data_IF_289425241311
#
_entry.id   IF_289425241311
#
_cell.length_a   1.000
_cell.length_b   1.000
_cell.length_c   1.000
_cell.angle_alpha   90.00
_cell.angle_beta   90.00
_cell.angle_gamma   90.00
#
_symmetry.space_group_name_H-M   'P 1'
#
loop_
_entity.id
_entity.type
_entity.pdbx_description
1 polymer ?
#
# COMPACT_ATOMS: atom_id res chain seq x y z
N UNK A 1 53.27 39.94 23.80
CA UNK A 1 52.49 39.69 22.98
C UNK A 1 52.86 38.25 22.45
N UNK A 2 51.74 37.41 23.21
CA UNK A 2 52.02 36.04 22.43
C UNK A 2 51.44 35.78 21.01
N UNK A 3 52.80 35.07 20.41
CA UNK A 3 52.62 35.16 18.38
C UNK A 3 52.39 33.55 19.20
N UNK A 4 50.67 33.35 18.45
CA UNK A 4 50.28 31.95 17.75
C UNK A 4 50.49 31.29 17.01
N UNK A 5 50.78 30.28 16.98
CA UNK A 5 51.67 30.00 16.04
C UNK A 5 50.13 29.72 14.51
N UNK A 6 50.81 30.25 13.39
CA UNK A 6 49.78 30.21 12.30
C UNK A 6 49.10 28.64 12.18
N UNK A 7 49.95 27.82 12.35
CA UNK A 7 48.80 26.35 12.63
C UNK A 7 47.68 26.33 13.50
N UNK A 8 48.04 26.87 14.69
CA UNK A 8 46.46 27.15 15.71
C UNK A 8 45.50 27.65 14.90
N UNK A 9 46.22 29.32 14.35
CA UNK A 9 45.09 30.12 13.87
C UNK A 9 44.66 29.61 11.84
N UNK A 10 44.98 29.10 12.08
CA UNK A 10 44.48 27.91 10.34
C UNK A 10 43.37 27.23 10.84
N UNK A 11 43.78 26.30 12.21
CA UNK A 11 43.47 24.98 12.50
C UNK A 11 41.65 26.10 13.21
N UNK A 12 41.61 26.91 13.93
CA UNK A 12 40.94 27.91 14.37
C UNK A 12 39.49 28.27 13.58
N UNK A 13 40.43 28.96 11.99
CA UNK A 13 39.57 29.50 11.34
C UNK A 13 38.55 27.94 10.22
N UNK A 14 39.32 27.52 10.48
CA UNK A 14 38.99 26.17 9.91
C UNK A 14 37.46 25.56 10.27
N UNK A 15 37.71 25.26 11.58
CA UNK A 15 35.99 25.22 12.90
C UNK A 15 35.73 26.16 12.58
N UNK A 16 36.43 27.26 13.09
CA UNK A 16 34.69 28.80 12.89
C UNK A 16 34.25 28.37 11.32
N UNK A 17 34.97 28.53 10.17
CA UNK A 17 34.17 27.79 8.92
C UNK A 17 33.01 26.96 8.81
N UNK A 18 33.46 25.46 9.40
CA UNK A 18 32.75 24.64 9.61
C UNK A 18 31.34 24.79 10.03
N UNK A 19 31.82 25.78 11.25
CA UNK A 19 30.39 25.71 12.44
C UNK A 19 29.43 27.10 11.72
N UNK A 20 30.08 28.03 11.11
CA UNK A 20 29.10 28.67 10.66
C UNK A 20 28.60 27.91 9.31
N UNK A 21 29.02 27.15 8.57
CA UNK A 21 28.39 26.46 7.50
C UNK A 21 27.26 25.46 7.94
N UNK A 22 27.50 25.12 9.25
CA UNK A 22 26.40 23.81 9.83
C UNK A 22 25.22 24.83 10.95
N UNK A 23 25.72 25.86 10.90
CA UNK A 23 24.55 27.18 11.76
C UNK A 23 23.78 27.75 10.51
N UNK A 24 24.78 28.11 9.03
CA UNK A 24 24.12 28.87 8.32
C UNK A 24 23.16 27.90 7.35
N UNK A 25 23.18 26.83 7.63
CA UNK A 25 21.78 25.69 6.64
C UNK A 25 20.85 25.64 7.93
N UNK A 26 19.62 26.40 7.54
CA UNK A 26 18.65 26.73 8.36
C UNK A 26 18.15 25.03 8.48
N UNK A 27 18.30 24.40 9.39
CA UNK A 27 17.54 23.20 9.29
C UNK A 27 15.63 23.62 9.89
N UNK A 28 15.48 24.96 9.19
CA UNK A 28 14.17 24.58 8.90
C UNK A 28 13.96 25.62 7.70
N UNK A 29 13.86 25.64 6.96
CA UNK A 29 13.39 25.85 5.39
C UNK A 29 11.97 26.72 5.63
N UNK A 30 11.73 27.98 5.54
CA UNK A 30 10.77 28.48 6.26
C UNK A 30 9.34 28.15 5.96
N UNK A 31 8.43 28.34 6.18
CA UNK A 31 7.30 28.03 5.72
C UNK A 31 6.60 28.63 4.48
N UNK A 32 6.93 29.20 4.62
CA UNK A 32 6.88 30.46 3.10
C UNK A 32 7.73 30.07 2.07
N UNK A 33 8.96 29.42 1.95
CA UNK A 33 9.80 29.18 0.99
C UNK A 33 9.48 27.62 0.93
N UNK A 34 8.73 26.90 1.39
CA UNK A 34 8.05 25.77 1.24
C UNK A 34 6.50 25.68 0.30
N UNK A 35 5.62 26.80 0.37
CA UNK A 35 4.78 27.58 -0.27
C UNK A 35 5.09 27.53 -1.92
N UNK A 36 6.14 28.05 -1.44
CA UNK A 36 6.56 29.12 -3.00
C UNK A 36 7.07 27.86 -3.47
N UNK A 37 7.57 27.16 -3.44
CA UNK A 37 7.87 25.93 -4.18
C UNK A 37 6.88 24.95 -4.60
N UNK A 38 5.75 24.46 -3.90
CA UNK A 38 4.29 24.13 -4.19
C UNK A 38 3.59 24.84 -5.12
N UNK A 39 3.58 26.29 -4.93
CA UNK A 39 2.88 26.81 -6.05
C UNK A 39 3.57 27.07 -7.32
N UNK A 40 4.86 26.88 -7.40
CA UNK A 40 5.76 26.79 -8.31
C UNK A 40 5.64 25.52 -9.21
N UNK A 41 5.39 24.33 -8.87
CA UNK A 41 5.17 22.88 -9.16
C UNK A 41 3.57 22.99 -9.66
N UNK A 42 3.00 23.49 -9.21
CA UNK A 42 1.19 23.51 -9.86
C UNK A 42 1.36 24.35 -10.40
N UNK A 43 2.06 25.16 -10.49
CA UNK A 43 2.26 26.44 -12.16
C UNK A 43 2.80 25.13 -13.44
N UNK A 44 3.70 24.65 -12.77
CA UNK A 44 4.24 23.69 -14.11
C UNK A 44 3.78 22.73 -14.68
N UNK A 45 2.92 22.06 -13.78
CA UNK A 45 2.05 20.70 -13.89
C UNK A 45 0.92 21.42 -14.41
N UNK A 46 0.37 22.58 -13.81
CA UNK A 46 -0.70 23.06 -15.25
C UNK A 46 -0.74 23.48 -16.38
N UNK A 47 0.54 24.07 -16.51
CA UNK A 47 1.12 24.31 -18.29
C UNK A 47 1.46 23.21 -18.61
N UNK A 48 1.38 21.91 -18.25
CA UNK A 48 1.47 20.10 -19.01
C UNK A 48 0.30 19.66 -19.03
N UNK A 49 -0.77 20.60 -18.92
CA UNK A 49 -2.28 19.86 -18.72
C UNK A 49 -2.73 18.75 -17.33
N UNK A 50 -1.24 18.80 -16.61
CA UNK A 50 -1.51 18.28 -15.64
C UNK A 50 -2.37 19.48 -14.10
N UNK A 51 -3.54 18.87 -13.75
CA UNK A 51 -4.43 19.74 -11.95
C UNK A 51 -3.88 18.77 -11.05
N UNK A 52 -3.71 19.30 -9.89
CA UNK A 52 -3.21 19.18 -8.72
C UNK A 52 -3.50 19.75 -7.08
N UNK A 53 -4.26 19.66 -6.31
CA UNK A 53 -4.46 20.55 -5.61
C UNK A 53 -3.09 20.88 -4.41
N UNK A 54 -2.79 21.84 -4.51
CA UNK A 54 -1.61 22.18 -3.56
C UNK A 54 -1.70 21.43 -2.09
N UNK A 55 -3.32 21.21 -1.18
CA UNK A 55 -2.82 20.87 -0.27
C UNK A 55 -2.94 18.98 -0.01
N UNK A 56 -2.70 18.36 -1.46
CA UNK A 56 -2.35 17.21 -1.20
C UNK A 56 -1.03 16.96 -1.71
N UNK A 57 -0.20 18.16 -1.98
CA UNK A 57 1.52 17.79 -1.79
C UNK A 57 2.07 18.19 -0.58
N UNK A 58 2.03 16.57 -0.47
CA UNK A 58 3.06 17.05 1.24
C UNK A 58 4.34 17.45 0.63
N UNK A 59 4.83 18.10 1.59
CA UNK A 59 6.28 19.25 1.83
C UNK A 59 7.14 17.86 2.85
N UNK A 60 6.64 17.29 4.00
CA UNK A 60 7.58 16.53 4.75
C UNK A 60 8.00 15.77 4.29
N UNK A 61 9.57 15.22 4.31
CA UNK A 61 10.39 14.23 4.34
C UNK A 61 9.82 12.81 4.86
N UNK A 62 9.29 12.18 4.04
CA UNK A 62 8.49 10.78 4.48
C UNK A 62 9.84 9.55 5.03
N UNK A 63 9.80 8.75 5.40
CA UNK A 63 10.82 7.59 5.80
C UNK A 63 9.73 6.15 5.35
N UNK A 64 10.56 5.24 5.06
CA UNK A 64 10.30 4.09 4.82
C UNK A 64 11.03 3.08 5.77
N UNK A 65 10.72 1.76 6.17
CA UNK A 65 10.85 0.64 6.18
C UNK A 65 11.46 0.04 4.95
N UNK A 66 12.51 -0.92 4.98
CA UNK A 66 12.47 -2.15 3.80
C UNK A 66 11.71 -2.58 5.10
N UNK A 67 10.98 -3.84 3.77
CA UNK A 67 10.71 -4.93 4.71
C UNK A 67 10.29 -6.21 3.43
N UNK A 68 10.07 -7.25 4.48
CA UNK A 68 9.69 -8.49 3.69
C UNK A 68 8.41 -8.85 4.15
N UNK A 69 7.04 -9.45 3.02
CA UNK A 69 6.63 -10.23 3.56
C UNK A 69 6.66 -11.95 3.09
N UNK A 70 5.67 -12.89 4.22
CA UNK A 70 5.67 -14.02 3.78
C UNK A 70 4.42 -14.62 3.28
N UNK A 71 3.84 -15.11 2.22
CA UNK A 71 2.95 -15.53 1.75
C UNK A 71 1.88 -16.54 2.93
N UNK A 72 0.52 -16.00 3.27
CA UNK A 72 -0.10 -16.58 4.00
C UNK A 72 -0.30 -18.00 3.87
N UNK A 73 -0.56 -18.59 2.42
CA UNK A 73 -0.17 -19.84 1.81
C UNK A 73 0.68 -20.62 1.47
N UNK A 74 1.61 -21.08 2.58
CA UNK A 74 2.50 -22.02 2.50
C UNK A 74 1.65 -23.35 1.94
N UNK A 75 0.87 -23.86 2.25
CA UNK A 75 0.37 -25.22 1.89
C UNK A 75 -1.25 -24.73 1.58
N UNK A 76 -1.05 -25.42 0.13
CA UNK A 76 -2.62 -25.67 -0.50
C UNK A 76 -3.56 -26.65 0.13
N UNK A 77 -2.92 -27.06 0.05
CA UNK A 77 -3.75 -28.23 0.62
C UNK A 77 -4.35 -28.06 1.64
N UNK A 78 -3.43 -27.98 2.76
CA UNK A 78 -4.05 -27.53 3.69
C UNK A 78 -5.02 -26.15 4.17
N UNK A 79 -4.53 -25.32 3.31
CA UNK A 79 -5.37 -24.45 3.21
C UNK A 79 -7.14 -24.51 2.74
N UNK A 80 -6.63 -25.61 1.52
CA UNK A 80 -8.03 -25.70 1.11
C UNK A 80 -9.09 -26.69 1.83
N UNK A 81 -8.09 -27.53 2.55
CA UNK A 81 -8.89 -28.45 3.64
C UNK A 81 -9.97 -27.85 4.35
N UNK A 82 -9.06 -26.71 4.50
CA UNK A 82 -9.72 -25.85 6.06
C UNK A 82 -10.77 -25.15 5.22
N UNK A 83 -10.95 -24.64 4.40
CA UNK A 83 -11.97 -24.10 3.75
C UNK A 83 -13.78 -25.19 3.67
N UNK A 84 -13.00 -26.05 2.50
CA UNK A 84 -13.71 -27.08 1.70
C UNK A 84 -13.86 -28.35 3.02
N UNK A 85 -13.10 -28.66 3.81
CA UNK A 85 -13.37 -29.73 4.20
C UNK A 85 -12.11 -31.03 4.22
N UNK A 86 -12.50 -32.14 4.57
CA UNK A 86 -11.60 -33.17 4.73
C UNK A 86 -11.53 -34.20 3.41
N UNK A 87 -12.86 -34.38 2.81
CA UNK A 87 -13.05 -35.08 1.28
C UNK A 87 -13.19 -33.79 0.10
N UNK A 88 -12.28 -34.02 -0.58
CA UNK A 88 -12.29 -32.77 -0.89
C UNK A 88 -11.41 -33.69 -2.52
N UNK A 89 -11.83 -33.40 -3.80
CA UNK A 89 -11.40 -33.71 -4.98
C UNK A 89 -10.34 -32.36 -5.68
N UNK A 90 -9.38 -32.92 -6.21
CA UNK A 90 -8.15 -31.97 -6.79
C UNK A 90 -8.35 -32.44 -7.86
N UNK A 91 -8.17 -30.98 -9.11
CA UNK A 91 -7.82 -30.89 -10.65
C UNK A 91 -6.62 -31.85 -10.65
N UNK A 92 -6.22 -32.69 -12.12
CA UNK A 92 -4.89 -32.70 -12.25
C UNK A 92 -3.77 -32.23 -12.21
N UNK A 93 -4.06 -30.62 -12.61
CA UNK A 93 -2.88 -29.92 -12.47
C UNK A 93 -2.64 -29.25 -10.83
N UNK A 94 -3.33 -29.24 -10.04
CA UNK A 94 -3.42 -28.71 -8.58
C UNK A 94 -3.79 -27.63 -8.41
N UNK A 95 -4.67 -27.16 -9.26
CA UNK A 95 -4.81 -25.51 -8.77
C UNK A 95 -6.54 -25.51 -8.47
N UNK A 96 -7.01 -26.67 -8.56
CA UNK A 96 -8.69 -26.56 -8.30
C UNK A 96 -9.03 -27.86 -7.17
N UNK A 97 -9.36 -27.27 -6.00
CA UNK A 97 -9.78 -28.08 -4.54
C UNK A 97 -11.80 -28.22 -5.06
N UNK A 98 -12.42 -29.17 -5.09
CA UNK A 98 -13.55 -29.06 -4.91
C UNK A 98 -14.14 -30.08 -4.01
N UNK A 99 -15.46 -29.53 -3.02
CA UNK A 99 -16.08 -30.62 -2.13
C UNK A 99 -17.64 -29.54 -1.83
N UNK A 100 -18.67 -30.96 -1.87
CA UNK A 100 -19.97 -30.40 -2.11
C UNK A 100 -20.43 -29.04 -3.39
N UNK A 101 -19.54 -29.38 -4.33
CA UNK A 101 -19.76 -28.02 -5.40
C UNK A 101 -19.09 -26.79 -5.04
N UNK A 102 -18.77 -26.79 -3.62
CA UNK A 102 -18.23 -25.25 -3.65
C UNK A 102 -16.48 -25.80 -4.07
N UNK A 103 -15.88 -24.64 -4.19
CA UNK A 103 -14.50 -25.02 -4.85
C UNK A 103 -13.31 -23.74 -3.98
N UNK A 104 -12.05 -24.14 -4.22
CA UNK A 104 -11.06 -23.35 -3.85
C UNK A 104 -9.95 -23.05 -4.99
N UNK A 105 -10.06 -21.95 -5.37
CA UNK A 105 -9.18 -21.90 -7.03
C UNK A 105 -7.89 -21.18 -6.76
N UNK A 106 -6.83 -21.46 -6.95
CA UNK A 106 -5.39 -21.03 -7.23
C UNK A 106 -4.91 -20.75 -8.78
N UNK A 107 -4.58 -18.96 -8.35
CA UNK A 107 -3.80 -18.80 -9.80
C UNK A 107 -2.47 -18.36 -9.47
N UNK A 108 -1.34 -18.63 -9.48
CA UNK A 108 0.00 -18.36 -8.96
C UNK A 108 -0.25 -18.54 -7.44
N UNK A 109 -0.34 -16.90 -6.92
CA UNK A 109 -0.38 -16.98 -5.64
C UNK A 109 -1.45 -15.85 -5.27
N UNK A 110 -2.37 -16.05 -6.26
CA UNK A 110 -3.48 -15.48 -5.79
C UNK A 110 -4.82 -16.87 -5.85
N UNK A 111 -5.91 -17.02 -4.68
CA UNK A 111 -6.65 -17.76 -4.40
C UNK A 111 -8.23 -17.46 -4.85
N UNK A 112 -9.41 -18.36 -4.68
CA UNK A 112 -10.60 -17.36 -4.39
C UNK A 112 -11.24 -18.62 -3.81
N UNK A 113 -12.37 -18.56 -2.98
CA UNK A 113 -13.32 -19.58 -2.72
C UNK A 113 -14.37 -19.03 -3.21
N UNK A 114 -14.94 -19.97 -3.98
CA UNK A 114 -16.06 -19.86 -4.75
C UNK A 114 -17.40 -21.34 -4.09
N UNK A 115 -18.68 -20.40 -3.18
CA UNK A 115 -18.96 -21.31 -2.39
C UNK A 115 -20.46 -21.98 -4.02
N UNK A 116 -20.97 -22.99 -3.90
CA UNK A 116 -22.43 -22.66 -4.24
C UNK A 116 -23.46 -22.02 -4.16
N UNK A 117 -23.42 -21.79 -2.94
CA UNK A 117 -24.69 -21.29 -2.03
C UNK A 117 -23.88 -20.45 -1.45
N UNK A 118 -24.21 -19.15 -0.48
CA UNK A 118 -23.88 -18.29 0.35
C UNK A 118 -24.14 -19.02 1.61
N UNK A 119 -22.80 -18.69 2.64
CA UNK A 119 -22.07 -19.44 3.45
C UNK A 119 -22.64 -18.40 4.23
N UNK A 120 -23.48 -19.30 5.51
CA UNK A 120 -23.91 -18.73 6.33
C UNK A 120 -23.35 -18.78 7.49
N UNK A 121 -22.54 -17.26 7.93
CA UNK A 121 -21.81 -17.44 9.11
C UNK A 121 -22.76 -16.59 10.31
N UNK A 122 -22.55 -16.87 11.74
CA UNK A 122 -22.93 -15.72 12.90
C UNK A 122 -22.35 -14.36 12.41
N UNK A 123 -21.15 -14.04 11.75
CA UNK A 123 -20.99 -12.93 11.28
C UNK A 123 -21.82 -11.76 10.75
N UNK A 124 -22.63 -12.99 9.47
CA UNK A 124 -22.95 -12.41 8.76
C UNK A 124 -24.73 -11.94 8.61
N UNK A 125 -25.21 -12.44 10.26
CA UNK A 125 -26.76 -11.70 10.26
C UNK A 125 -26.14 -10.54 10.46
N UNK A 126 -27.50 -9.64 10.20
CA UNK A 126 -27.59 -8.32 10.09
C UNK A 126 -26.64 -7.63 10.00
N UNK A 127 -25.95 -7.67 8.60
CA UNK A 127 -25.05 -6.65 7.90
C UNK A 127 -25.99 -5.46 7.27
N UNK A 128 -25.17 -4.41 7.17
CA UNK A 128 -25.59 -3.45 7.18
C UNK A 128 -24.18 -2.51 6.69
N UNK A 129 -24.20 -1.31 5.74
CA UNK A 129 -23.36 -0.70 5.24
C UNK A 129 -22.78 0.32 6.82
N UNK A 130 -23.15 0.21 8.21
CA UNK A 130 -22.50 1.00 9.28
C UNK A 130 -21.38 -0.42 9.93
N UNK A 131 -21.96 -1.73 9.48
CA UNK A 131 -21.18 -2.68 10.61
C UNK A 131 -20.05 -3.66 9.79
N UNK A 132 -20.26 -3.27 8.19
CA UNK A 132 -20.01 -4.35 7.21
C UNK A 132 -18.70 -4.43 7.19
N UNK A 133 -17.85 -3.33 7.64
CA UNK A 133 -16.05 -3.72 7.79
C UNK A 133 -15.95 -4.18 8.45
N UNK A 134 -16.45 -4.29 10.05
CA UNK A 134 -16.26 -5.22 11.29
C UNK A 134 -17.00 -6.46 11.39
N UNK A 135 -18.02 -6.82 10.59
CA UNK A 135 -18.10 -8.44 10.18
C UNK A 135 -16.89 -8.85 9.35
N UNK A 136 -17.07 -8.13 8.51
CA UNK A 136 -15.50 -8.37 7.29
C UNK A 136 -14.54 -8.96 7.83
N UNK A 137 -13.58 -8.53 8.91
CA UNK A 137 -12.85 -8.46 9.67
C UNK A 137 -12.77 -9.83 10.57
N UNK A 138 -14.13 -10.21 11.48
CA UNK A 138 -14.71 -11.21 11.74
C UNK A 138 -14.38 -13.01 10.71
N UNK A 139 -15.48 -12.61 9.81
CA UNK A 139 -15.22 -13.15 8.74
C UNK A 139 -13.54 -13.52 7.92
N UNK A 140 -12.75 -12.55 8.12
CA UNK A 140 -11.18 -13.30 7.90
C UNK A 140 -10.84 -13.75 8.62
N UNK A 141 -10.93 -13.33 10.26
CA UNK A 141 -10.33 -14.30 10.85
C UNK A 141 -11.35 -15.41 11.36
N UNK A 142 -12.41 -15.89 10.94
CA UNK A 142 -12.66 -17.48 10.84
C UNK A 142 -12.23 -18.23 9.60
N UNK A 143 -11.73 -17.59 8.52
CA UNK A 143 -10.99 -18.46 8.10
C UNK A 143 -9.37 -18.06 7.93
N UNK A 144 -9.01 -17.94 9.38
CA UNK A 144 -7.68 -17.87 9.39
C UNK A 144 -6.98 -16.52 9.14
N UNK A 145 -7.00 -15.69 8.06
CA UNK A 145 -6.25 -14.30 7.59
C UNK A 145 -6.16 -13.34 9.23
N UNK A 146 -5.06 -13.54 9.96
CA UNK A 146 -4.68 -12.45 10.29
C UNK A 146 -4.72 -10.67 9.52
N UNK A 147 -5.53 -9.96 10.54
CA UNK A 147 -6.11 -8.73 10.11
C UNK A 147 -5.70 -7.34 10.93
N UNK A 148 -4.63 -7.77 11.63
CA UNK A 148 -4.35 -7.03 12.51
C UNK A 148 -3.48 -5.61 12.50
N UNK A 149 -2.78 -5.68 11.36
CA UNK A 149 -2.20 -4.83 10.32
C UNK A 149 -2.59 -4.53 9.42
N UNK A 150 -4.02 -4.42 9.01
CA UNK A 150 -5.37 -4.46 7.80
C UNK A 150 -5.72 -2.84 7.55
N UNK A 151 -5.73 -2.28 6.75
CA UNK A 151 -6.65 -1.25 6.46
C UNK A 151 -7.60 -2.14 5.58
N UNK A 152 -8.89 -1.85 6.28
CA UNK A 152 -10.23 -2.58 5.98
C UNK A 152 -11.13 -1.64 5.56
N UNK A 153 -11.96 -1.36 4.44
CA UNK A 153 -12.73 -0.95 3.58
C UNK A 153 -14.01 -1.40 3.19
N UNK A 154 -15.62 -1.22 3.23
CA UNK A 154 -16.41 -1.90 2.77
C UNK A 154 -17.09 -0.66 1.44
N UNK A 155 -17.92 -1.47 0.75
CA UNK A 155 -18.79 -0.50 -0.04
C UNK A 155 -20.39 -1.44 -0.55
N UNK A 156 -21.71 -0.44 -0.29
CA UNK A 156 -22.67 -1.08 -0.34
C UNK A 156 -22.93 -1.36 -1.83
N UNK A 157 -23.46 -2.34 -2.94
CA UNK A 157 -23.87 -2.41 -3.87
C UNK A 157 -25.41 -2.83 -3.19
N UNK A 158 -26.32 -1.99 -2.90
CA UNK A 158 -27.77 -2.26 -2.89
C UNK A 158 -28.02 -3.88 -2.15
N UNK A 159 -27.34 -3.81 -1.05
CA UNK A 159 -27.42 -5.34 -0.03
C UNK A 159 -26.41 -6.34 -0.39
N UNK A 160 -25.56 -5.95 -1.16
CA UNK A 160 -23.86 -6.70 -1.66
C UNK A 160 -23.04 -5.43 -1.20
N UNK A 161 -22.49 -5.74 -0.49
CA UNK A 161 -21.41 -5.48 0.90
C UNK A 161 -19.64 -6.22 -0.14
N UNK A 162 -19.38 -5.55 -0.39
CA UNK A 162 -18.42 -5.88 -1.09
C UNK A 162 -16.76 -4.75 -0.02
N UNK A 163 -16.17 -6.37 0.91
CA UNK A 163 -15.37 -5.89 1.73
C UNK A 163 -14.25 -5.87 0.89
N UNK A 164 -13.11 -5.16 0.83
CA UNK A 164 -11.80 -4.96 0.96
C UNK A 164 -10.73 -4.75 1.57
N UNK A 165 -9.24 -5.65 2.29
CA UNK A 165 -8.34 -5.59 2.80
C UNK A 165 -7.52 -5.21 2.22
N UNK A 166 -6.68 -4.81 2.72
CA UNK A 166 -5.00 -4.52 2.57
C UNK A 166 -4.24 -4.41 3.36
N UNK A 167 -2.99 -4.86 3.81
CA UNK A 167 -1.74 -5.24 4.28
C UNK A 167 -1.02 -4.09 4.33
N UNK A 168 -0.96 -3.21 5.78
CA UNK A 168 -0.15 -2.36 5.81
C UNK A 168 1.42 -2.60 6.76
N UNK A 169 2.39 -1.88 6.55
CA UNK A 169 3.57 -2.05 7.20
C UNK A 169 3.40 -0.72 7.52
N UNK A 170 3.78 -0.27 8.99
CA UNK A 170 3.79 0.92 9.63
C UNK A 170 2.94 1.95 9.71
N UNK A 171 1.33 1.41 9.20
CA UNK A 171 -0.10 2.05 8.69
C UNK A 171 0.18 2.36 7.14
N UNK A 172 1.35 2.14 6.54
CA UNK A 172 1.09 2.22 4.66
C UNK A 172 0.82 0.79 4.37
N UNK A 173 0.40 1.26 3.19
CA UNK A 173 -0.76 0.27 2.51
C UNK A 173 -0.03 -0.43 1.97
N UNK A 174 0.06 -1.76 1.34
CA UNK A 174 0.49 -2.72 0.77
C UNK A 174 -0.20 -3.00 -0.94
N UNK A 175 -0.19 -2.04 -1.54
CA UNK A 175 -1.32 -1.91 -2.52
C UNK A 175 -1.88 -2.91 -3.45
N UNK A 176 -0.89 -3.64 -3.95
CA UNK A 176 -0.93 -4.94 -4.84
C UNK A 176 -1.17 -6.21 -3.34
N UNK A 177 -1.21 -5.98 -2.33
CA UNK A 177 -1.62 -7.10 -1.36
C UNK A 177 -2.99 -7.12 -0.79
N UNK A 178 -3.99 -7.76 -1.45
CA UNK A 178 -5.19 -7.57 -1.15
C UNK A 178 -6.80 -8.73 -0.78
N UNK A 179 -7.19 -8.45 -0.03
CA UNK A 179 -8.66 -9.56 -0.08
C UNK A 179 -9.59 -9.03 -0.04
N UNK A 180 -10.36 -9.91 -0.62
CA UNK A 180 -11.81 -9.01 -0.88
C UNK A 180 -12.94 -10.33 -0.21
N UNK A 181 -14.20 -9.96 0.20
CA UNK A 181 -15.34 -10.25 0.39
C UNK A 181 -16.00 -10.12 0.03
N UNK A 182 -17.28 -10.83 -0.57
CA UNK A 182 -18.41 -10.55 -1.19
C UNK A 182 -19.55 -10.94 -0.27
N UNK A 183 -20.53 -10.57 0.56
CA UNK A 183 -21.33 -10.90 1.62
C UNK A 183 -22.56 -10.22 1.33
N UNK A 184 -23.52 -10.79 1.73
CA UNK A 184 -24.98 -10.66 1.89
C UNK A 184 -25.77 -10.71 2.94
N UNK A 185 -27.39 -10.46 2.96
CA UNK A 185 -28.09 -10.86 4.15
C UNK A 185 -28.34 -12.53 4.26
N UNK A 186 -27.88 -13.23 3.00
CA UNK A 186 -28.02 -14.81 2.83
C UNK A 186 -26.95 -15.41 2.93
N UNK A 187 -25.65 -14.47 3.48
CA UNK A 187 -24.41 -15.19 3.76
C UNK A 187 -23.00 -14.71 2.66
N UNK A 188 -22.03 -15.34 3.14
CA UNK A 188 -20.56 -15.00 2.20
C UNK A 188 -21.02 -15.57 0.73
N UNK A 189 -20.84 -14.44 -0.30
CA UNK A 189 -20.86 -14.91 -1.43
C UNK A 189 -19.67 -15.70 -2.03
N UNK A 190 -18.37 -15.62 -1.12
CA UNK A 190 -17.29 -15.44 -1.86
C UNK A 190 -16.11 -15.04 -1.33
N UNK A 191 -14.82 -15.52 -1.36
CA UNK A 191 -13.67 -14.29 -1.20
C UNK A 191 -12.15 -14.78 -2.49
N UNK A 192 -11.76 -13.95 -2.51
CA UNK A 192 -10.38 -13.70 -3.45
C UNK A 192 -9.42 -12.41 -2.92
N UNK A 193 -7.87 -13.17 -3.05
CA UNK A 193 -7.11 -12.09 -3.28
C UNK A 193 -5.83 -12.76 -3.36
N UNK A 194 -4.85 -12.33 -3.07
CA UNK A 194 -3.41 -12.53 -2.25
C UNK A 194 -2.91 -11.92 -1.12
N UNK A 195 -2.56 -13.01 -0.41
CA UNK A 195 -2.44 -12.32 1.45
C UNK A 195 -1.37 -12.70 2.00
N UNK A 196 -0.45 -11.76 1.77
CA UNK A 196 0.93 -11.76 2.40
C UNK A 196 1.15 -10.93 3.67
N UNK A 197 2.26 -11.21 4.77
CA UNK A 197 2.04 -10.97 6.27
C UNK A 197 3.14 -10.67 6.43
N UNK A 198 4.04 -9.31 7.19
CA UNK A 198 4.93 -9.31 7.42
C UNK A 198 6.09 -10.21 7.83
N UNK A 199 6.86 -10.41 7.46
CA UNK A 199 8.10 -11.21 8.15
C UNK A 199 9.13 -10.70 8.34
N UNK A 200 9.45 -9.99 7.94
CA UNK A 200 10.99 -8.99 9.12
C UNK A 200 10.56 -7.27 8.30
N UNK A 201 11.14 -6.63 8.83
CA UNK A 201 11.45 -5.05 9.05
C UNK A 201 13.18 -4.84 9.13
N UNK A 202 13.48 -3.93 8.43
CA UNK A 202 15.14 -3.51 7.92
C UNK A 202 14.98 -2.37 8.30
N UNK A 203 15.85 -1.54 7.68
CA UNK A 203 16.34 -0.16 7.47
C UNK A 203 15.13 0.82 7.19
N UNK A 204 15.27 1.96 7.95
CA UNK A 204 14.43 3.20 7.36
C UNK A 204 15.05 4.18 6.36
N UNK A 205 15.19 4.43 5.54
CA UNK A 205 15.47 5.60 4.13
C UNK A 205 14.30 6.59 4.28
N UNK A 206 14.88 7.27 3.56
CA UNK A 206 13.91 8.95 3.13
C UNK A 206 13.70 8.50 2.02
N UNK A 207 12.19 8.82 1.61
CA UNK A 207 11.57 9.01 0.36
C UNK A 207 11.94 9.67 -0.34
N UNK A 208 11.63 10.22 -1.41
CA UNK A 208 12.07 10.68 -2.91
C UNK A 208 10.41 11.78 -2.33
N UNK A 209 10.70 13.23 -2.42
CA UNK A 209 9.15 14.27 -1.81
C UNK A 209 7.95 13.86 -3.23
N UNK A 210 6.98 14.12 -2.39
CA UNK A 210 6.00 13.99 -3.28
C UNK A 210 6.05 15.16 -4.57
N UNK A 211 6.75 16.45 -4.82
CA UNK A 211 7.11 17.18 -5.93
C UNK A 211 7.88 16.51 -6.07
N UNK A 212 8.95 15.55 -6.22
CA UNK A 212 9.57 14.86 -7.33
C UNK A 212 9.03 13.37 -7.96
N UNK A 213 8.28 13.13 -7.15
CA UNK A 213 6.94 11.83 -7.52
C UNK A 213 6.18 12.64 -8.29
N UNK A 214 5.64 13.68 -8.21
CA UNK A 214 5.03 14.01 -9.28
C UNK A 214 5.83 14.63 -10.54
N UNK A 215 6.85 15.14 -10.64
CA UNK A 215 7.85 15.27 -11.46
C UNK A 215 8.11 14.54 -12.14
N UNK A 216 8.34 13.64 -11.99
CA UNK A 216 8.79 11.95 -12.55
C UNK A 216 7.32 11.16 -13.13
N UNK A 217 6.20 11.66 -12.56
CA UNK A 217 4.97 11.01 -13.11
C UNK A 217 4.86 11.89 -14.30
N UNK A 218 4.83 13.53 -14.03
CA UNK A 218 4.45 14.64 -15.69
C UNK A 218 5.66 14.25 -16.75
N UNK A 219 6.66 13.66 -16.39
CA UNK A 219 7.71 13.47 -17.61
C UNK A 219 7.48 11.58 -18.03
N UNK A 220 6.92 10.47 -16.94
CA UNK A 220 6.54 9.14 -17.58
C UNK A 220 5.58 9.28 -19.11
N UNK A 221 6.63 8.10 -19.66
CA UNK A 221 5.69 8.00 -20.92
C UNK A 221 4.57 6.76 -20.65
N UNK A 222 4.22 6.74 -19.55
CA UNK A 222 2.99 5.46 -19.43
C UNK A 222 2.03 6.80 -19.02
N UNK A 223 2.33 7.92 -18.55
CA UNK A 223 1.11 8.59 -18.29
C UNK A 223 -0.29 8.80 -19.52
N UNK A 224 -1.63 8.74 -19.48
CA UNK A 224 -2.31 9.05 -19.69
C UNK A 224 -2.05 10.83 -21.10
N UNK A 225 -2.39 10.56 -22.52
CA UNK A 225 -2.67 11.52 -23.07
C UNK A 225 -3.92 13.00 -22.89
N UNK A 226 -3.70 13.73 -23.17
CA UNK A 226 -4.52 15.15 -22.48
C UNK A 226 -4.45 15.63 -21.30
N UNK A 227 -5.64 15.82 -20.90
CA UNK A 227 -5.88 16.70 -19.49
C UNK A 227 -5.60 15.98 -18.43
N UNK A 228 -4.93 15.51 -17.44
CA UNK A 228 -4.93 15.05 -16.57
C UNK A 228 -5.35 15.79 -15.35
N UNK A 229 -6.26 15.30 -14.28
CA UNK A 229 -6.72 15.65 -12.70
C UNK A 229 -6.01 14.74 -11.94
N UNK A 230 -5.14 15.08 -10.64
CA UNK A 230 -4.91 14.17 -9.90
C UNK A 230 -5.83 14.44 -8.35
N UNK A 231 -6.56 13.41 -8.01
CA UNK A 231 -7.34 13.15 -7.08
C UNK A 231 -6.58 13.16 -5.65
N UNK A 232 -5.34 12.72 -5.54
CA UNK A 232 -4.83 11.66 -4.39
C UNK A 232 -3.34 11.30 -4.54
N UNK A 233 -2.56 11.13 -3.87
CA UNK A 233 -1.29 11.24 -3.23
C UNK A 233 -0.75 9.92 -2.20
N UNK A 234 -0.98 9.06 -2.28
CA UNK A 234 -0.53 8.15 -1.06
C UNK A 234 1.03 7.40 -1.24
N UNK A 235 1.42 7.39 -0.16
CA UNK A 235 2.53 7.06 0.08
C UNK A 235 2.27 5.31 0.38
N UNK A 236 2.90 4.27 -0.32
CA UNK A 236 3.05 2.48 0.61
C UNK A 236 4.11 1.51 -0.27
N UNK A 237 3.47 0.14 -0.71
CA UNK A 237 4.42 -0.38 -0.92
C UNK A 237 3.83 -1.29 -2.13
N UNK A 238 4.48 -1.74 -2.86
CA UNK A 238 3.92 -2.69 -3.86
C UNK A 238 5.14 -4.19 -3.39
N UNK A 239 4.05 -5.48 -3.51
CA UNK A 239 5.29 -6.80 -4.17
C UNK A 239 5.54 -6.53 -5.11
N UNK A 240 6.98 -6.89 -5.05
CA UNK A 240 7.66 -6.43 -7.00
C UNK A 240 7.67 -7.87 -7.40
N UNK A 241 7.75 -9.07 -6.55
CA UNK A 241 7.80 -10.15 -7.13
C UNK A 241 6.95 -11.37 -6.26
N UNK A 242 5.95 -12.26 -6.88
CA UNK A 242 4.43 -12.52 -6.22
C UNK A 242 5.47 -14.11 -5.93
N UNK A 243 5.87 -14.50 -7.38
CA UNK A 243 6.58 -16.02 -6.95
C UNK A 243 7.50 -16.15 -5.93
N UNK A 244 7.91 -15.27 -5.42
CA UNK A 244 9.13 -15.70 -3.95
C UNK A 244 8.36 -15.42 -2.79
N UNK A 245 8.90 -15.83 -2.24
CA UNK A 245 8.25 -15.91 -0.75
C UNK A 245 9.28 -16.64 0.61
N UNK A 246 9.94 -15.37 1.26
CA UNK A 246 9.49 -14.07 1.40
C UNK A 246 9.84 -13.78 0.35
N UNK A 247 8.58 -12.46 0.01
CA UNK A 247 9.32 -11.14 -1.51
C UNK A 247 9.55 -10.13 -0.43
N UNK A 248 10.40 -9.25 -1.31
CA UNK A 248 11.31 -7.62 -1.13
C UNK A 248 9.89 -6.85 -1.68
N UNK A 249 9.52 -5.95 -0.96
CA UNK A 249 8.49 -4.75 -1.31
C UNK A 249 9.25 -3.50 -1.82
N UNK A 250 8.91 -2.77 -2.47
CA UNK A 250 9.05 -1.81 -2.75
C UNK A 250 8.41 -0.36 -2.83
N UNK A 251 8.86 0.81 -1.97
CA UNK A 251 8.13 2.01 -1.30
C UNK A 251 7.69 2.38 -3.31
N UNK A 252 6.40 2.89 -2.36
CA UNK A 252 6.03 3.52 -4.12
C UNK A 252 4.95 4.96 -3.53
N UNK A 253 5.35 5.83 -4.48
CA UNK A 253 4.08 6.91 -4.23
C UNK A 253 2.69 6.34 -5.31
N UNK A 254 1.66 5.97 -4.86
CA UNK A 254 0.58 5.87 -5.72
C UNK A 254 -0.13 7.32 -6.08
N UNK A 255 -0.34 7.57 -7.50
CA UNK A 255 -0.72 8.69 -8.08
C UNK A 255 -2.00 7.91 -8.17
N UNK A 256 -3.49 8.75 -7.94
CA UNK A 256 -4.79 8.71 -8.06
C UNK A 256 -5.64 9.54 -8.79
N UNK A 257 -5.65 9.17 -9.87
CA UNK A 257 -6.34 10.30 -11.16
C UNK A 257 -8.20 10.52 -10.51
N UNK A 258 -8.60 11.45 -11.27
CA UNK A 258 -10.23 11.50 -10.71
C UNK A 258 -10.71 10.63 -11.39
N UNK A 259 -10.65 9.87 -12.40
CA UNK A 259 -11.41 8.65 -13.29
C UNK A 259 -11.05 7.69 -12.65
N UNK A 260 -10.68 7.31 -11.36
CA UNK A 260 -9.84 6.39 -10.47
C UNK A 260 -8.69 5.61 -10.82
N UNK A 261 -7.84 6.11 -12.11
CA UNK A 261 -6.79 5.19 -12.57
C UNK A 261 -5.29 5.43 -11.65
N UNK A 262 -4.84 4.54 -11.65
CA UNK A 262 -3.28 4.54 -10.63
C UNK A 262 -2.41 4.94 -11.33
N UNK A 263 -1.47 5.48 -10.73
CA UNK A 263 0.54 5.84 -11.38
C UNK A 263 0.77 5.18 -9.80
N UNK A 264 2.23 4.14 -10.26
CA UNK A 264 2.93 3.75 -9.10
C UNK A 264 4.62 4.68 -9.49
N UNK A 265 5.03 5.59 -8.77
CA UNK A 265 6.64 6.07 -9.00
C UNK A 265 7.33 5.68 -7.65
N UNK A 266 8.58 5.04 -7.77
CA UNK A 266 9.13 4.60 -7.05
C UNK A 266 9.78 5.45 -6.23
N UNK A 267 9.44 5.29 -4.42
CA UNK A 267 9.57 6.74 -3.74
C UNK A 267 10.84 6.60 -3.04
#
# INVERSE_FOLDING_TARGET
MKRFPIKVILLSLFIVINLTVICTFPTSMSDNDSEEVVNNLVTFLNKNDITVSPTIIDKETKKVSSATLQNFIEDRDAFAKNILGAKKEVTKNGETYTANENQVIFDGNKFSFVPKTPVTLSETHGIDAVNASKKGKKIAAYYGFDSQNALIVSSDDNGKYHIFMTYTIENLPVFNDYMTFDITSDGLIGFSGVWFTQNSLGEYRNTKSVADALLEFSASKDKPNGKIEISDITLGYNIVDFDTSPTELQPVWRITLKDGSKYYINA
#
